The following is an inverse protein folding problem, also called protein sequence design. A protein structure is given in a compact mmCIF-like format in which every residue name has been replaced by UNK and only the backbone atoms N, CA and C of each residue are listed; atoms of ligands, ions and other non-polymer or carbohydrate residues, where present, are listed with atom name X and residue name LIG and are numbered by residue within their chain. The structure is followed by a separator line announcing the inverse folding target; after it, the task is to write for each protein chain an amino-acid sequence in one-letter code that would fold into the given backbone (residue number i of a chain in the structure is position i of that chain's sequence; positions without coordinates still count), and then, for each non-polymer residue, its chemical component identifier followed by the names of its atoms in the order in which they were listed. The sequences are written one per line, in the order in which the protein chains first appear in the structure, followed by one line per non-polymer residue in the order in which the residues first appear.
data_IF_861038753139
#
_entry.id   IF_861038753139
#
_cell.length_a   1.000
_cell.length_b   1.000
_cell.length_c   1.000
_cell.angle_alpha   90.00
_cell.angle_beta   90.00
_cell.angle_gamma   90.00
#
_symmetry.space_group_name_H-M   'P 1'
#
loop_
_entity.id
_entity.type
_entity.pdbx_description
1 polymer ?
#
# COMPACT_ATOMS: atom_id res chain seq x y z
N UNK A 1 -16.69 3.10 -8.83
CA UNK A 1 -16.12 2.05 -7.73
C UNK A 1 -14.98 1.42 -7.70
N UNK A 2 -14.14 1.52 -6.58
CA UNK A 2 -12.81 0.94 -7.04
C UNK A 2 -13.10 -0.33 -7.13
N UNK A 3 -12.18 -1.05 -8.03
CA UNK A 3 -12.06 -3.01 -8.32
C UNK A 3 -11.31 -3.95 -7.41
N UNK A 4 -10.53 -2.63 -6.68
CA UNK A 4 -10.00 -3.46 -5.31
C UNK A 4 -10.82 -3.41 -4.49
N UNK A 5 -11.33 -5.08 -3.83
CA UNK A 5 -11.88 -4.90 -2.66
C UNK A 5 -11.31 -5.57 -1.71
N UNK A 6 -11.61 -4.74 -0.59
CA UNK A 6 -10.69 -5.81 0.70
C UNK A 6 -12.41 -6.71 1.10
N UNK A 7 -11.75 -7.99 1.72
CA UNK A 7 -13.17 -8.86 2.04
C UNK A 7 -13.07 -8.88 3.83
N UNK A 8 -14.30 -8.93 4.21
CA UNK A 8 -14.20 -9.17 5.69
C UNK A 8 -13.37 -10.16 6.33
N UNK A 9 -12.42 -11.00 5.89
CA UNK A 9 -12.20 -12.11 6.05
C UNK A 9 -10.33 -11.68 5.95
N UNK A 10 -10.30 -10.44 5.62
CA UNK A 10 -8.71 -10.14 5.44
C UNK A 10 -8.05 -9.24 6.78
N UNK A 11 -7.29 -10.06 7.08
CA UNK A 11 -6.49 -9.25 8.69
C UNK A 11 -6.01 -7.85 7.94
N UNK A 12 -5.53 -7.16 9.19
CA UNK A 12 -5.21 -5.67 9.31
C UNK A 12 -3.97 -5.82 8.64
N UNK A 13 -4.04 -4.59 7.81
CA UNK A 13 -2.52 -4.01 7.12
C UNK A 13 -1.76 -3.82 8.01
N UNK A 14 -2.55 -2.35 8.80
CA UNK A 14 -1.66 -2.05 10.46
C UNK A 14 -1.69 -2.57 11.56
N UNK A 15 -2.34 -3.91 11.84
CA UNK A 15 -2.31 -4.83 13.12
C UNK A 15 -3.10 -3.64 13.86
N UNK A 16 -3.54 -3.17 14.11
CA UNK A 16 -4.30 -1.46 15.14
C UNK A 16 -5.99 -1.73 15.14
N UNK A 17 -6.26 -1.97 13.69
CA UNK A 17 -7.37 -1.74 13.41
C UNK A 17 -8.24 -0.19 13.27
N UNK A 18 -9.78 -0.06 13.19
CA UNK A 18 -10.37 1.23 13.37
C UNK A 18 -10.07 2.30 11.89
N UNK A 19 -9.98 2.88 12.07
CA UNK A 19 -9.96 4.64 10.96
C UNK A 19 -8.27 3.80 10.61
N UNK A 20 -7.64 3.38 11.41
CA UNK A 20 -5.83 3.75 11.28
C UNK A 20 -5.98 2.41 10.14
N UNK A 21 -6.98 1.20 10.05
CA UNK A 21 -6.47 0.48 9.11
C UNK A 21 -7.15 0.93 7.88
N UNK A 22 -8.67 1.18 7.89
CA UNK A 22 -9.20 1.77 6.89
C UNK A 22 -8.69 3.29 6.03
N UNK A 23 -8.15 3.96 6.80
CA UNK A 23 -6.46 5.03 6.12
C UNK A 23 -5.58 3.99 4.98
N UNK A 24 -5.07 2.58 5.59
CA UNK A 24 -4.32 1.90 5.16
C UNK A 24 -4.50 1.07 3.99
N UNK A 25 -5.77 0.42 4.16
CA UNK A 25 -7.04 0.20 3.16
C UNK A 25 -7.24 0.93 1.91
N UNK A 26 -7.70 2.39 2.27
CA UNK A 26 -7.25 3.53 1.17
C UNK A 26 -6.51 3.75 0.83
N UNK A 27 -5.44 3.61 1.15
CA UNK A 27 -3.55 3.91 0.47
C UNK A 27 -3.68 2.92 -0.60
N UNK A 28 -3.86 1.64 -0.24
CA UNK A 28 -3.43 0.42 -0.87
C UNK A 28 -3.97 0.27 -2.06
N UNK A 29 -5.54 0.70 -2.13
CA UNK A 29 -6.54 0.76 -3.09
C UNK A 29 -5.86 1.39 -3.92
N UNK A 30 -5.67 2.90 -3.59
CA UNK A 30 -4.96 4.57 -4.25
C UNK A 30 -4.40 3.50 -5.09
N UNK A 31 -2.80 2.95 -4.22
CA UNK A 31 -1.36 2.91 -5.28
C UNK A 31 -1.84 2.24 -6.31
N UNK A 32 -2.84 1.12 -6.09
CA UNK A 32 -3.44 -0.19 -7.49
C UNK A 32 -3.90 0.73 -8.07
N UNK A 33 -4.81 1.26 -8.00
CA UNK A 33 -5.02 1.93 -8.84
C UNK A 33 -4.83 2.91 -10.02
N UNK A 34 -3.82 3.69 -9.25
CA UNK A 34 -2.28 4.42 -9.77
C UNK A 34 -1.58 3.45 -10.48
N UNK A 35 -0.82 2.50 -10.25
CA UNK A 35 -0.33 1.53 -11.34
C UNK A 35 -1.22 0.96 -12.30
N UNK A 36 -2.45 0.61 -11.94
CA UNK A 36 -3.41 0.40 -13.25
C UNK A 36 -2.95 1.22 -14.50
N UNK A 37 -2.92 2.62 -13.86
CA UNK A 37 -3.36 3.78 -14.97
C UNK A 37 -2.23 4.23 -15.21
N UNK A 38 -0.88 3.68 -14.76
CA UNK A 38 0.30 3.70 -15.38
C UNK A 38 1.48 2.91 -15.62
N UNK A 39 0.61 1.64 -16.42
CA UNK A 39 1.40 0.25 -16.27
C UNK A 39 2.62 0.33 -16.77
N UNK A 40 3.47 1.23 -17.52
CA UNK A 40 4.83 1.14 -17.59
C UNK A 40 5.83 1.55 -16.51
N UNK A 41 4.97 2.26 -15.28
CA UNK A 41 5.67 3.09 -13.87
C UNK A 41 6.23 1.86 -13.40
N UNK A 42 7.52 1.72 -13.08
CA UNK A 42 8.63 0.92 -12.09
C UNK A 42 9.00 1.67 -10.54
N UNK A 43 7.79 1.68 -9.67
CA UNK A 43 8.43 2.55 -8.55
C UNK A 43 9.61 1.50 -7.47
N UNK A 44 10.16 2.22 -7.11
CA UNK A 44 11.60 1.86 -6.58
C UNK A 44 11.62 2.12 -5.10
N UNK A 45 12.36 1.91 -4.70
CA UNK A 45 12.94 2.08 -3.07
C UNK A 45 13.88 1.51 -2.38
N UNK A 46 14.68 2.06 -1.08
CA UNK A 46 15.31 1.19 -0.60
C UNK A 46 14.81 1.59 0.70
N UNK A 47 15.06 0.15 1.32
CA UNK A 47 14.43 0.25 2.89
C UNK A 47 16.16 -0.32 3.72
N UNK A 48 15.72 0.47 5.11
CA UNK A 48 17.00 0.11 6.03
C UNK A 48 16.48 -0.73 6.69
N UNK A 49 17.34 -1.83 7.00
CA UNK A 49 17.05 -3.31 7.60
C UNK A 49 16.43 -2.66 9.44
N UNK A 50 15.77 -3.49 9.81
CA UNK A 50 15.36 -3.36 11.24
C UNK A 50 14.94 -1.41 11.33
N UNK A 51 14.82 -0.87 10.34
CA UNK A 51 13.99 0.67 10.51
C UNK A 51 12.96 0.97 10.03
N UNK A 52 11.93 0.95 11.02
CA UNK A 52 10.48 1.07 10.35
C UNK A 52 10.49 2.65 9.90
N UNK A 53 9.35 3.13 9.01
CA UNK A 53 9.61 4.04 8.63
C UNK A 53 10.08 5.18 8.29
N UNK A 54 11.08 4.65 7.63
CA UNK A 54 12.19 5.37 6.80
C UNK A 54 13.30 4.88 5.56
N UNK A 55 13.29 5.45 4.83
CA UNK A 55 13.37 4.87 3.45
C UNK A 55 14.11 5.64 2.25
N UNK A 56 14.87 5.33 1.62
CA UNK A 56 15.70 6.01 0.35
C UNK A 56 15.59 5.75 -0.83
N UNK A 57 16.27 6.40 -1.98
CA UNK A 57 16.29 6.21 -2.76
C UNK A 57 14.93 6.44 -3.54
N UNK A 58 14.19 7.02 -3.41
CA UNK A 58 12.32 6.58 -4.17
C UNK A 58 12.36 7.59 -5.38
N UNK A 59 12.71 6.54 -6.34
CA UNK A 59 12.61 7.21 -7.71
C UNK A 59 10.75 7.95 -8.06
N UNK A 60 10.60 8.54 -9.21
CA UNK A 60 10.06 9.58 -9.78
C UNK A 60 9.03 9.11 -9.20
N UNK A 61 8.40 7.56 -9.89
CA UNK A 61 7.37 6.70 -9.82
C UNK A 61 7.23 6.87 -8.79
N UNK A 62 7.72 6.39 -7.75
CA UNK A 62 7.65 5.87 -6.17
C UNK A 62 7.05 7.22 -5.66
N UNK A 63 7.56 8.44 -5.65
CA UNK A 63 7.32 9.57 -4.88
C UNK A 63 6.06 9.91 -5.95
N UNK A 64 5.20 9.76 -7.24
CA UNK A 64 4.08 9.82 -7.54
C UNK A 64 2.74 9.00 -7.04
N UNK A 65 3.12 7.56 -6.82
CA UNK A 65 2.75 6.35 -6.12
C UNK A 65 1.91 6.93 -4.53
N UNK A 66 3.02 7.36 -4.31
CA UNK A 66 3.32 7.55 -2.77
C UNK A 66 2.29 8.71 -2.52
N UNK A 67 2.32 9.73 -3.17
CA UNK A 67 1.66 10.79 -3.23
C UNK A 67 -0.09 10.78 -3.48
N UNK A 68 0.00 9.82 -4.27
CA UNK A 68 -1.34 8.98 -5.12
C UNK A 68 -2.37 8.52 -3.25
N UNK A 69 -1.18 7.51 -2.84
CA UNK A 69 -1.14 6.69 -1.90
C UNK A 69 -2.11 7.83 -0.50
N UNK A 70 -1.23 9.01 -0.72
CA UNK A 70 -1.21 10.20 0.65
C UNK A 70 -2.46 10.79 0.41
N UNK A 71 -2.71 11.18 -0.65
CA UNK A 71 -3.85 12.10 -0.96
C UNK A 71 -5.45 11.55 -0.76
N UNK A 72 -5.48 10.00 -0.51
CA UNK A 72 -6.23 9.16 -0.52
C UNK A 72 -6.89 9.41 1.12
N UNK A 73 -6.24 10.17 1.52
CA UNK A 73 -6.69 10.04 3.26
C UNK A 73 -6.81 11.53 3.97
N UNK A 74 -7.38 12.17 4.75
CA UNK A 74 -7.41 12.84 5.36
C UNK A 74 -6.22 13.70 6.67
N UNK A 75 -5.17 13.04 7.17
CA UNK A 75 -4.82 13.34 7.90
C UNK A 75 -3.20 13.36 7.35
N UNK A 76 -2.98 12.81 6.49
CA UNK A 76 -1.42 12.66 5.85
C UNK A 76 -1.15 10.84 6.26
N UNK A 77 -0.14 10.54 5.39
CA UNK A 77 0.44 9.06 5.89
C UNK A 77 1.55 9.62 6.85
N UNK A 78 1.82 8.67 7.97
CA UNK A 78 2.89 8.44 8.78
C UNK A 78 4.41 8.05 7.96
N UNK A 79 5.48 8.11 7.90
CA UNK A 79 6.30 7.35 7.44
C UNK A 79 6.40 6.02 7.58
N UNK A 80 5.80 5.33 9.16
CA UNK A 80 5.48 3.74 8.88
C UNK A 80 4.46 3.24 8.37
N UNK A 81 3.20 4.07 8.28
CA UNK A 81 1.89 3.87 7.12
C UNK A 81 2.31 3.95 5.57
N UNK A 82 3.37 4.40 5.43
CA UNK A 82 3.90 4.91 3.76
C UNK A 82 4.47 3.68 3.29
N UNK A 83 5.32 3.40 4.09
CA UNK A 83 6.31 2.21 3.94
C UNK A 83 5.81 0.87 3.80
N UNK A 84 4.66 0.68 5.08
CA UNK A 84 3.65 -0.46 5.13
C UNK A 84 3.19 -0.69 3.66
N UNK A 85 2.25 0.59 3.18
CA UNK A 85 1.31 0.50 2.11
C UNK A 85 1.86 0.32 1.02
N UNK A 86 3.05 1.30 0.45
CA UNK A 86 3.95 0.58 -0.63
C UNK A 86 4.27 -0.58 -0.39
N UNK A 87 4.96 -1.34 0.34
CA UNK A 87 5.20 -3.01 0.51
C UNK A 87 3.85 -3.54 0.09
N UNK A 88 2.75 -3.70 0.65
CA UNK A 88 1.23 -4.17 0.08
C UNK A 88 1.15 -3.99 -1.29
N UNK A 89 1.29 -2.51 -1.63
CA UNK A 89 0.98 -2.24 -3.21
C UNK A 89 1.70 -2.63 -3.99
N UNK A 90 2.87 -3.06 -4.08
CA UNK A 90 4.05 -3.62 -4.31
C UNK A 90 4.03 -4.93 -4.73
N UNK A 91 3.25 -5.78 -3.57
CA UNK A 91 3.61 -7.08 -2.90
C UNK A 91 1.93 -7.66 -4.14
N UNK A 92 0.98 -6.68 -4.14
CA UNK A 92 -0.05 -7.02 -4.97
C UNK A 92 -0.26 -6.60 -6.61
N UNK A 93 0.39 -5.67 -7.11
CA UNK A 93 1.04 -5.57 -8.27
C UNK A 93 1.56 -6.35 -9.00
N UNK A 94 3.26 -7.24 -7.80
CA UNK A 94 3.87 -8.28 -8.34
C UNK A 94 3.29 -9.34 -8.75
N UNK A 95 1.90 -10.12 -7.90
CA UNK A 95 0.92 -11.25 -7.55
C UNK A 95 -0.33 -11.09 -7.92
N UNK A 96 -0.60 -10.16 -8.39
CA UNK A 96 -2.48 -9.60 -8.70
C UNK A 96 -2.77 -9.70 -7.51
N UNK A 97 -3.80 -8.53 -7.64
CA UNK A 97 -4.94 -8.69 -6.24
C UNK A 97 -5.47 -9.88 -5.74
N UNK A 98 -6.37 -10.83 -6.30
CA UNK A 98 -6.76 -11.67 -5.63
C UNK A 98 -6.11 -12.30 -5.12
N UNK A 99 -4.43 -12.83 -5.53
CA UNK A 99 -3.13 -13.39 -4.68
C UNK A 99 -3.29 -12.78 -3.32
N UNK A 100 -2.95 -11.30 -3.47
CA UNK A 100 -2.76 -10.41 -2.60
C UNK A 100 -4.19 -10.52 -1.33
N UNK A 101 -5.12 -10.83 -1.69
CA UNK A 101 -6.14 -10.79 -0.85
C UNK A 101 -6.36 -12.07 -0.71
N UNK A 102 -5.84 -13.17 -0.92
CA UNK A 102 -6.21 -14.94 -0.37
C UNK A 102 -4.57 -14.82 0.84
N UNK A 103 -3.83 -13.93 0.71
CA UNK A 103 -2.70 -14.30 1.62
C UNK A 103 -3.26 -13.28 2.93
N UNK A 104 -3.80 -12.19 2.60
CA UNK A 104 -4.47 -11.32 3.45
C UNK A 104 -6.02 -12.20 4.26
N UNK A 105 -6.36 -13.35 3.73
CA UNK A 105 -7.30 -14.02 4.78
C UNK A 105 -6.65 -14.88 5.19
N UNK A 106 -4.63 -15.22 5.20
CA UNK A 106 -4.59 -16.55 5.94
C UNK A 106 -4.53 -16.75 7.66
N UNK A 107 -5.24 -16.97 7.92
CA UNK A 107 -4.80 -17.31 9.43
C UNK A 107 -3.38 -17.55 9.72
N UNK A 108 -2.67 -17.02 10.73
CA UNK A 108 -1.47 -17.63 11.47
C UNK A 108 -1.98 -18.75 12.51
#
# INVERSE_FOLDING_TARGET
MSKYKYTEKCREISGIGGGYEEACRKMVISGMEWLENHKNATPKFDQFKNIYGFTANENEDMQKMQSAMNEAINDGATGAMMQCCTNHVLFANKNGWEKYILEMEKVS
#
